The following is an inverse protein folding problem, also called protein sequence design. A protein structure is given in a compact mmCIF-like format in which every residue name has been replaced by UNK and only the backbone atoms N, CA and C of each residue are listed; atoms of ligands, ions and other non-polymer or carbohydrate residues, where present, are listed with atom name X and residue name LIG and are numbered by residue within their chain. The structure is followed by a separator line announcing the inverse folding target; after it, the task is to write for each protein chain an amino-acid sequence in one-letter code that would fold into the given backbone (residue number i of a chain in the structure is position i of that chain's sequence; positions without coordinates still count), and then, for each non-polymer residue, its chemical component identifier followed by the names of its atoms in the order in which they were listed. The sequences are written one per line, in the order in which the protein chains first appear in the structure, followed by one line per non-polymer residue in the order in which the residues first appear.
data_IF_239670790884
#
_entry.id   IF_239670790884
#
_cell.length_a   1.000
_cell.length_b   1.000
_cell.length_c   1.000
_cell.angle_alpha   90.00
_cell.angle_beta   90.00
_cell.angle_gamma   90.00
#
_symmetry.space_group_name_H-M   'P 1'
#
loop_
_entity.id
_entity.type
_entity.pdbx_description
1 polymer ?
#
# COMPACT_ATOMS: atom_id res chain seq x y z
N UNK A 1 -2.97 6.83 -5.68
CA UNK A 1 -2.19 6.28 -6.69
C UNK A 1 -2.95 4.82 -6.81
N UNK A 2 -4.36 5.10 -7.14
CA UNK A 2 -5.04 3.53 -7.24
C UNK A 2 -4.94 2.84 -8.35
N UNK A 3 -4.91 1.64 -7.82
CA UNK A 3 -4.96 0.19 -9.01
C UNK A 3 -6.19 -0.06 -9.51
N UNK A 4 -6.38 0.25 -11.13
CA UNK A 4 -7.33 0.15 -11.63
C UNK A 4 -9.27 0.69 -11.48
N UNK A 5 -9.46 0.12 -12.70
CA UNK A 5 -10.83 0.56 -13.84
C UNK A 5 -10.53 2.16 -14.49
N UNK A 6 -10.42 2.05 -15.25
CA UNK A 6 -11.13 2.67 -16.31
C UNK A 6 -9.96 3.71 -17.46
N UNK A 7 -8.59 3.97 -16.77
CA UNK A 7 -7.95 5.14 -17.82
C UNK A 7 -6.00 4.58 -17.93
N UNK A 8 -5.94 3.65 -17.04
CA UNK A 8 -4.61 3.11 -16.84
C UNK A 8 -4.51 1.93 -16.99
N UNK A 9 -4.45 1.43 -18.29
CA UNK A 9 -3.78 -0.11 -19.10
C UNK A 9 -4.98 -1.57 -18.19
N UNK A 10 -5.72 -1.87 -18.27
CA UNK A 10 -6.44 -2.87 -17.66
C UNK A 10 -5.89 -4.07 -16.82
N UNK A 11 -4.45 -4.60 -16.54
CA UNK A 11 -4.02 -5.62 -15.80
C UNK A 11 -5.32 -5.54 -14.70
N UNK A 12 -5.15 -7.06 -14.18
CA UNK A 12 -6.18 -7.14 -13.16
C UNK A 12 -5.72 -7.73 -11.47
N UNK A 13 -4.33 -6.57 -11.71
CA UNK A 13 -3.40 -7.54 -10.99
C UNK A 13 -2.41 -6.38 -10.38
N UNK A 14 -2.22 -5.93 -8.74
CA UNK A 14 -1.22 -4.63 -9.04
C UNK A 14 -0.87 -4.62 -7.58
N UNK A 15 -0.38 -3.12 -7.50
CA UNK A 15 -0.54 -2.63 -6.23
C UNK A 15 -0.64 -0.91 -6.39
N UNK A 16 -1.07 -0.41 -5.26
CA UNK A 16 -0.97 1.51 -5.13
C UNK A 16 -0.74 1.91 -3.73
N UNK A 17 -1.31 3.16 -3.84
CA UNK A 17 -0.79 3.90 -2.70
C UNK A 17 -1.99 5.05 -2.43
N UNK A 18 -1.79 5.53 -1.03
CA UNK A 18 -2.76 7.07 -0.39
C UNK A 18 -1.82 7.04 0.32
N UNK A 19 -1.97 8.46 0.41
CA UNK A 19 -0.94 9.35 1.25
C UNK A 19 -1.44 10.74 1.56
N UNK A 20 -1.82 10.87 2.88
CA UNK A 20 -1.70 12.44 3.16
C UNK A 20 -0.76 13.08 2.85
N UNK A 21 -1.65 14.60 2.44
CA UNK A 21 -0.67 15.61 1.58
C UNK A 21 -0.57 16.73 2.99
N UNK A 22 1.06 16.57 2.97
CA UNK A 22 1.62 17.67 3.86
C UNK A 22 2.25 17.16 5.33
N UNK A 23 1.93 15.73 5.37
CA UNK A 23 2.64 15.18 6.64
C UNK A 23 3.75 14.25 6.09
N UNK A 24 4.72 14.31 6.97
CA UNK A 24 5.91 13.27 7.05
C UNK A 24 5.78 11.93 7.80
N UNK A 25 6.04 11.01 6.61
CA UNK A 25 5.70 9.59 7.09
C UNK A 25 6.69 8.58 7.05
N UNK A 26 6.98 7.35 7.34
CA UNK A 26 7.92 6.64 7.00
C UNK A 26 7.55 5.10 6.06
N UNK A 27 8.06 5.05 4.85
CA UNK A 27 7.99 3.66 4.69
C UNK A 27 9.25 2.90 4.29
N UNK A 28 9.45 1.48 4.99
CA UNK A 28 10.78 0.78 5.09
C UNK A 28 11.56 1.72 5.66
N UNK A 29 11.45 2.17 6.71
CA UNK A 29 12.67 2.81 7.46
C UNK A 29 13.43 4.06 6.07
N UNK A 30 12.93 4.45 5.23
CA UNK A 30 12.76 5.97 4.38
C UNK A 30 11.77 7.14 5.10
N UNK A 31 11.95 7.96 4.68
CA UNK A 31 10.86 9.76 5.14
C UNK A 31 10.53 9.80 4.14
N UNK A 32 9.37 10.29 4.00
CA UNK A 32 8.63 11.19 2.56
C UNK A 32 7.72 11.94 3.45
N UNK A 33 7.86 13.00 2.07
CA UNK A 33 6.40 13.81 2.53
C UNK A 33 5.41 13.95 1.21
N UNK A 34 4.18 14.18 0.95
CA UNK A 34 3.64 14.51 -0.61
C UNK A 34 3.32 16.23 -0.60
N UNK A 35 3.99 16.81 -1.44
CA UNK A 35 3.02 18.54 -1.23
C UNK A 35 2.50 18.10 -2.83
N UNK A 36 1.47 19.19 -3.11
CA UNK A 36 0.83 19.50 -3.92
C UNK A 36 1.24 20.92 -4.41
N UNK A 37 1.21 20.81 -5.91
CA UNK A 37 1.33 22.21 -6.61
C UNK A 37 0.11 23.25 -6.27
N UNK A 38 0.69 24.62 -6.58
CA UNK A 38 -0.61 25.52 -6.57
C UNK A 38 -1.91 25.68 -7.85
N UNK A 39 -2.72 24.88 -7.42
CA UNK A 39 -3.77 24.46 -8.34
C UNK A 39 -4.12 23.13 -8.49
N UNK A 40 -3.33 22.49 -7.92
CA UNK A 40 -3.61 20.71 -7.52
C UNK A 40 -3.34 19.69 -8.68
N UNK A 41 -2.78 20.64 -10.10
CA UNK A 41 -2.35 19.78 -11.45
C UNK A 41 -1.79 19.15 -10.71
N UNK A 42 -0.25 18.89 -9.98
CA UNK A 42 0.59 18.18 -9.90
C UNK A 42 0.67 17.46 -8.32
N UNK A 43 1.15 16.59 -7.71
CA UNK A 43 1.68 16.24 -6.54
C UNK A 43 3.14 15.81 -7.05
N UNK A 44 4.13 16.28 -5.73
CA UNK A 44 5.35 15.89 -5.76
C UNK A 44 5.93 15.28 -4.82
N UNK A 45 6.27 13.56 -4.40
CA UNK A 45 6.50 12.55 -3.57
C UNK A 45 8.25 13.28 -3.21
N UNK A 46 8.08 13.83 -1.73
CA UNK A 46 9.71 13.84 -1.11
C UNK A 46 10.28 12.66 -0.46
N UNK A 47 11.37 12.38 -1.02
CA UNK A 47 11.97 11.54 0.07
C UNK A 47 13.27 11.63 1.02
N UNK A 48 13.33 11.92 2.17
CA UNK A 48 14.00 12.41 2.94
C UNK A 48 15.01 11.78 3.49
N UNK A 49 16.24 12.06 4.25
CA UNK A 49 17.36 11.39 4.99
C UNK A 49 17.19 11.31 6.20
N UNK A 50 16.06 12.22 6.96
CA UNK A 50 15.28 12.14 8.32
C UNK A 50 14.33 12.09 8.56
N UNK A 51 14.05 12.07 10.03
CA UNK A 51 12.62 11.47 10.15
C UNK A 51 11.65 12.79 10.52
N UNK A 52 12.31 14.36 10.27
CA UNK A 52 11.59 15.32 10.19
C UNK A 52 11.22 15.83 9.13
N UNK A 53 12.06 15.30 8.27
CA UNK A 53 11.48 15.55 6.57
C UNK A 53 12.50 16.91 6.60
N UNK A 54 13.64 17.41 6.89
CA UNK A 54 14.22 18.64 6.83
C UNK A 54 14.86 18.50 5.41
N UNK A 55 15.42 17.18 5.21
CA UNK A 55 16.69 17.39 4.46
C UNK A 55 16.06 15.74 2.96
N UNK A 56 15.97 16.74 2.06
CA UNK A 56 15.25 16.52 0.87
C UNK A 56 16.50 15.67 0.38
N UNK A 57 16.72 14.11 -0.25
CA UNK A 57 17.25 12.93 -0.55
C UNK A 57 17.30 12.95 -2.23
N UNK A 58 15.85 12.85 -2.34
CA UNK A 58 15.36 12.50 -3.89
C UNK A 58 13.73 13.58 -3.95
N UNK A 59 13.28 13.44 -5.37
CA UNK A 59 11.75 13.88 -5.27
C UNK A 59 11.23 13.21 -6.81
N UNK A 60 9.91 12.80 -6.51
CA UNK A 60 9.33 12.68 -7.76
C UNK A 60 7.77 13.16 -8.34
N UNK A 61 7.92 14.02 -9.09
CA UNK A 61 6.67 14.85 -9.60
C UNK A 61 5.65 13.63 -10.23
N UNK A 62 4.77 13.73 -10.29
CA UNK A 62 3.34 13.18 -10.48
C UNK A 62 2.37 14.47 -10.95
N UNK A 63 1.93 14.00 -12.37
CA UNK A 63 0.78 15.10 -12.50
C UNK A 63 -0.97 13.96 -12.32
N UNK A 64 -1.77 14.98 -11.79
CA UNK A 64 -2.62 13.87 -11.14
C UNK A 64 -3.97 13.97 -12.60
N UNK A 65 -4.80 13.11 -12.93
CA UNK A 65 -5.23 12.42 -14.25
C UNK A 65 -4.32 11.61 -15.06
N UNK A 66 -3.09 11.26 -14.45
CA UNK A 66 -2.44 10.82 -15.54
C UNK A 66 -2.18 9.19 -14.85
N UNK A 67 -1.00 8.29 -15.53
CA UNK A 67 -1.34 7.06 -15.56
C UNK A 67 0.55 6.67 -15.36
N UNK A 68 1.02 6.31 -14.52
CA UNK A 68 2.37 6.18 -14.23
C UNK A 68 2.44 4.05 -13.50
N UNK A 69 3.51 3.94 -14.44
CA UNK A 69 4.50 2.44 -13.92
C UNK A 69 3.63 2.34 -12.13
N UNK A 70 3.69 1.62 -11.52
CA UNK A 70 3.13 1.50 -10.16
C UNK A 70 5.22 1.29 -9.55
N UNK A 71 5.20 2.62 -8.46
CA UNK A 71 6.50 2.53 -7.68
C UNK A 71 6.59 1.49 -6.69
N UNK A 72 7.76 1.07 -6.88
CA UNK A 72 8.15 0.04 -5.62
C UNK A 72 8.90 0.64 -3.89
N UNK A 73 7.45 1.40 -3.53
CA UNK A 73 7.82 2.02 -2.19
C UNK A 73 7.94 0.87 -1.15
N UNK A 74 7.67 -0.13 -0.92
CA UNK A 74 7.67 -0.67 0.11
C UNK A 74 8.60 -2.13 -0.23
N UNK A 75 9.01 -2.38 1.06
CA UNK A 75 9.91 -3.85 1.44
C UNK A 75 9.22 -5.20 1.46
N UNK A 76 8.35 -4.81 0.14
CA UNK A 76 7.45 -6.42 -0.21
C UNK A 76 8.54 -6.73 -0.94
N UNK A 77 9.79 -8.29 -0.99
CA UNK A 77 10.20 -8.84 -2.06
C UNK A 77 9.04 -9.78 -3.04
N UNK A 78 7.39 -10.09 -1.97
CA UNK A 78 6.81 -10.31 -2.40
C UNK A 78 5.99 -10.04 -3.39
N UNK A 79 6.13 -8.42 -3.41
CA UNK A 79 4.68 -8.30 -4.78
C UNK A 79 5.75 -6.96 -5.71
N UNK A 80 5.58 -7.76 -6.51
CA UNK A 80 6.67 -6.85 -7.50
C UNK A 80 5.44 -6.20 -8.23
N UNK A 81 5.23 -4.62 -8.27
CA UNK A 81 4.31 -3.95 -8.74
C UNK A 81 4.49 -4.01 -10.50
N UNK A 82 3.40 -4.21 -11.06
CA UNK A 82 3.69 -4.78 -12.61
C UNK A 82 2.07 -3.91 -13.00
N UNK A 83 1.97 -3.29 -12.42
CA UNK A 83 0.37 -2.00 -12.69
C UNK A 83 1.12 -0.85 -13.22
N UNK A 84 -0.43 -0.03 -13.69
CA UNK A 84 0.09 1.12 -13.53
C UNK A 84 -1.04 1.97 -12.45
N UNK A 85 -0.38 2.62 -11.56
CA UNK A 85 -1.75 3.66 -11.04
C UNK A 85 -2.54 5.22 -11.64
N UNK A 86 -3.02 5.22 -11.51
CA UNK A 86 -3.63 6.48 -11.74
C UNK A 86 -3.97 7.58 -10.27
N UNK A 87 -3.25 8.55 -10.87
CA UNK A 87 -2.99 9.72 -9.75
C UNK A 87 -4.30 10.44 -9.44
N UNK A 88 -4.69 10.81 -8.12
CA UNK A 88 -5.94 11.34 -7.93
C UNK A 88 -5.58 12.04 -6.77
N UNK A 89 -6.59 13.19 -6.33
CA UNK A 89 -6.61 14.09 -5.30
C UNK A 89 -8.30 13.32 -4.70
N UNK A 90 -8.19 13.03 -3.43
CA UNK A 90 -9.55 13.44 -2.48
C UNK A 90 -9.47 13.87 -1.04
N UNK A 91 -10.59 14.55 -1.26
CA UNK A 91 -10.35 15.35 0.18
C UNK A 91 -11.85 14.86 1.14
N UNK A 92 -10.88 14.06 2.30
CA UNK A 92 -12.17 13.65 3.30
C UNK A 92 -12.44 12.49 2.46
N UNK A 93 -11.68 11.45 2.14
CA UNK A 93 -11.89 10.37 1.25
C UNK A 93 -13.27 9.32 2.43
N UNK A 94 -14.38 9.29 2.22
CA UNK A 94 -15.42 8.52 2.90
C UNK A 94 -14.97 7.12 2.82
N UNK A 95 -14.65 6.42 1.88
CA UNK A 95 -14.40 5.21 1.65
C UNK A 95 -12.82 5.12 1.01
N UNK A 96 -12.23 4.70 1.72
CA UNK A 96 -10.76 3.70 1.15
C UNK A 96 -12.13 2.71 0.11
N UNK A 97 -11.08 2.74 -1.02
CA UNK A 97 -11.87 1.30 -2.55
C UNK A 97 -11.54 0.38 -1.87
N UNK A 98 -12.70 -0.94 -2.12
CA UNK A 98 -12.73 -2.34 -1.38
C UNK A 98 -12.09 -3.15 -2.33
N UNK A 99 -10.65 -2.39 -2.46
CA UNK A 99 -9.53 -3.41 -2.75
C UNK A 99 -8.62 -4.15 -2.33
N UNK A 100 -8.60 -4.93 -1.89
CA UNK A 100 -7.51 -6.00 -1.08
C UNK A 100 -7.03 -6.30 0.02
N UNK A 101 -5.77 -6.14 0.00
CA UNK A 101 -4.57 -6.24 1.01
C UNK A 101 -4.06 -4.86 1.22
N UNK A 102 -4.34 -4.55 2.46
CA UNK A 102 -4.09 -3.10 3.37
C UNK A 102 -2.73 -3.01 4.22
N UNK A 103 -1.88 -2.04 3.86
CA UNK A 103 -0.95 -1.63 5.09
C UNK A 103 -0.77 -0.62 5.59
N UNK A 104 -0.94 -0.36 6.74
CA UNK A 104 -0.89 0.96 7.19
C UNK A 104 -0.07 1.27 7.84
N UNK A 105 0.76 2.72 7.70
CA UNK A 105 1.53 3.10 8.47
C UNK A 105 0.91 4.66 9.62
N UNK A 106 1.18 4.42 10.35
CA UNK A 106 0.66 5.50 11.78
C UNK A 106 1.95 6.48 12.02
N UNK A 107 1.54 7.56 12.45
CA UNK A 107 2.28 8.46 13.10
C UNK A 107 3.12 8.60 13.75
N UNK A 108 4.47 8.87 13.75
CA UNK A 108 5.61 8.80 15.16
C UNK A 108 5.10 8.92 16.18
N UNK A 109 4.96 8.22 17.11
CA UNK A 109 4.08 8.78 18.24
C UNK A 109 2.54 7.77 18.54
N UNK A 110 1.86 7.45 17.56
CA UNK A 110 0.85 6.49 17.55
C UNK A 110 1.46 5.31 18.07
N UNK A 111 1.49 5.11 19.60
CA UNK A 111 1.70 3.52 20.12
C UNK A 111 0.48 2.49 19.95
N UNK A 112 -0.48 2.91 19.61
CA UNK A 112 -1.74 2.20 19.44
C UNK A 112 -2.14 1.96 18.32
N UNK A 113 -1.78 2.32 16.84
CA UNK A 113 -1.76 2.28 15.51
C UNK A 113 -3.50 1.97 15.35
N UNK A 114 -4.22 3.25 15.84
CA UNK A 114 -5.37 3.92 15.32
C UNK A 114 -5.72 5.08 15.34
N UNK A 115 -5.32 6.38 15.36
CA UNK A 115 -5.35 7.38 15.79
C UNK A 115 -5.49 8.06 14.51
N UNK A 116 -4.05 7.84 13.95
CA UNK A 116 -3.19 9.08 12.81
C UNK A 116 -2.59 7.82 11.66
N UNK A 117 -3.28 7.32 10.77
CA UNK A 117 -3.06 7.01 9.35
C UNK A 117 -2.09 7.88 8.63
N UNK A 118 -1.29 7.42 8.08
CA UNK A 118 -0.48 8.23 6.99
C UNK A 118 -0.40 8.33 5.84
N UNK A 119 0.22 6.36 5.46
CA UNK A 119 0.01 6.10 4.44
C UNK A 119 -0.67 4.53 4.35
N UNK A 120 -1.45 4.33 3.29
CA UNK A 120 -1.71 3.20 3.28
C UNK A 120 -1.20 2.21 1.52
N UNK A 121 -0.77 1.40 1.73
CA UNK A 121 -0.58 0.92 0.63
C UNK A 121 -1.87 -0.39 0.59
N UNK A 122 -1.99 -0.27 -0.84
CA UNK A 122 -3.21 -1.52 -1.17
C UNK A 122 -2.95 -2.64 -2.32
N UNK A 123 -3.34 -3.54 -2.14
CA UNK A 123 -3.15 -4.27 -3.48
C UNK A 123 -4.73 -5.17 -3.70
N UNK A 124 -4.94 -5.05 -4.89
CA UNK A 124 -6.31 -5.46 -5.45
C UNK A 124 -6.48 -6.97 -5.00
N UNK A 125 -7.86 -7.64 -5.48
CA UNK A 125 -7.92 -9.25 -5.54
C UNK A 125 -6.84 -9.97 -6.71
N UNK A 126 -6.57 -10.99 -5.79
CA UNK A 126 -5.77 -11.50 -6.71
C UNK A 126 -4.35 -11.33 -6.66
N UNK A 127 -4.22 -10.69 -5.78
CA UNK A 127 -2.65 -10.37 -5.45
C UNK A 127 -1.75 -11.16 -5.21
N UNK A 128 -0.60 -11.86 -5.24
CA UNK A 128 0.29 -12.68 -4.49
C UNK A 128 1.16 -12.23 -4.06
N UNK A 129 1.48 -12.22 -2.58
CA UNK A 129 2.43 -11.87 -1.53
C UNK A 129 3.71 -12.88 -0.99
N UNK A 130 4.76 -13.30 -1.68
CA UNK A 130 5.60 -13.88 -1.52
C UNK A 130 6.61 -13.40 -0.56
N UNK A 131 6.91 -14.25 0.47
CA UNK A 131 7.99 -14.38 1.48
C UNK A 131 8.76 -15.57 1.56
N UNK A 132 10.10 -15.48 1.43
CA UNK A 132 11.09 -16.17 1.48
C UNK A 132 10.58 -17.32 0.05
N UNK A 133 9.87 -18.62 1.23
CA UNK A 133 9.55 -20.14 0.49
C UNK A 133 7.94 -20.11 0.54
N UNK A 134 7.42 -18.39 0.95
CA UNK A 134 5.97 -18.69 1.45
C UNK A 134 5.15 -17.84 0.17
N UNK A 135 3.99 -18.49 0.02
CA UNK A 135 3.23 -17.05 -0.62
C UNK A 135 1.63 -17.18 -0.05
N UNK A 136 0.95 -15.96 0.22
CA UNK A 136 0.13 -15.45 0.47
C UNK A 136 -0.95 -14.80 -1.05
N UNK A 137 -1.84 -15.77 -1.60
CA UNK A 137 -3.01 -15.08 -2.54
C UNK A 137 -4.32 -14.33 -1.43
N UNK A 138 -4.86 -13.17 -1.67
CA UNK A 138 -5.94 -12.33 -1.50
C UNK A 138 -6.60 -12.56 -2.26
N UNK A 139 -7.88 -12.93 -1.29
CA UNK A 139 -9.59 -12.98 -2.48
C UNK A 139 -10.50 -12.35 -1.75
N UNK A 140 -11.09 -11.57 -2.82
CA UNK A 140 -12.49 -11.29 -2.32
C UNK A 140 -13.38 -11.51 -2.85
N UNK A 141 -14.61 -12.37 -2.74
CA UNK A 141 -15.95 -12.81 -3.82
C UNK A 141 -17.31 -12.72 -3.30
N UNK A 142 -18.37 -12.22 -3.50
CA UNK A 142 -18.86 -11.70 -3.22
C UNK A 142 -19.17 -10.93 -1.61
N UNK A 143 -18.34 -10.13 -1.30
CA UNK A 143 -17.77 -9.88 -0.39
C UNK A 143 -17.10 -10.36 1.03
N UNK A 144 -16.90 -11.64 0.83
CA UNK A 144 -16.34 -12.71 1.31
C UNK A 144 -14.62 -12.54 1.00
N UNK A 145 -14.13 -12.29 1.74
CA UNK A 145 -12.46 -12.81 1.89
C UNK A 145 -12.29 -14.22 2.08
N UNK A 146 -11.42 -14.31 1.40
CA UNK A 146 -10.06 -15.91 1.66
C UNK A 146 -9.07 -15.36 1.53
N UNK A 147 -7.90 -16.34 2.34
CA UNK A 147 -6.28 -16.44 1.41
C UNK A 147 -6.24 -17.80 1.20
N UNK A 148 -5.31 -17.96 0.29
CA UNK A 148 -4.38 -19.11 -0.17
C UNK A 148 -3.47 -19.00 0.15
N UNK A 149 -2.74 -19.45 1.24
CA UNK A 149 -1.46 -19.64 1.87
C UNK A 149 -0.56 -20.45 1.14
N UNK A 150 0.39 -21.11 0.74
CA UNK A 150 0.91 -21.56 0.33
C UNK A 150 2.45 -21.92 0.96
N UNK A 151 2.84 -22.81 1.80
CA UNK A 151 3.92 -23.11 2.48
C UNK A 151 5.40 -23.98 1.27
N UNK A 152 6.48 -23.20 1.30
CA UNK A 152 7.47 -23.75 -0.04
C UNK A 152 6.88 -23.38 -1.25
N UNK A 153 6.42 -22.67 -1.72
CA UNK A 153 6.18 -22.14 -2.73
C UNK A 153 5.38 -23.01 -3.56
N UNK A 154 4.58 -24.22 -3.48
CA UNK A 154 4.63 -25.40 -4.75
C UNK A 154 2.65 -25.44 -4.61
N UNK A 155 2.03 -25.74 -4.99
CA UNK A 155 0.56 -25.02 -5.03
C UNK A 155 -0.40 -26.39 -4.79
N UNK A 156 1.15 -27.43 -4.38
CA UNK A 156 0.31 -28.94 -3.74
C UNK A 156 0.30 -29.13 -2.42
N UNK A 157 0.31 -27.59 -1.75
CA UNK A 157 0.51 -27.71 0.00
C UNK A 157 -0.38 -26.84 0.35
N UNK A 158 -0.75 -25.88 -0.42
CA UNK A 158 -1.65 -24.67 -0.13
C UNK A 158 -3.17 -25.31 0.85
N UNK A 159 -3.30 -24.22 1.41
CA UNK A 159 -4.17 -24.05 2.60
C UNK A 159 -5.16 -22.86 2.01
N UNK A 160 -6.36 -22.97 2.07
CA UNK A 160 -7.62 -21.87 2.13
C UNK A 160 -7.62 -21.77 2.95
N UNK A 161 -7.90 -20.60 3.89
CA UNK A 161 -8.01 -19.91 4.98
C UNK A 161 -9.11 -18.98 4.67
N UNK A 162 -10.43 -19.23 5.13
CA UNK A 162 -11.64 -18.20 5.59
C UNK A 162 -11.71 -17.49 6.98
N UNK A 163 -10.70 -16.12 6.42
CA UNK A 163 -11.10 -15.46 7.39
C UNK A 163 -11.87 -14.42 7.80
N UNK A 164 -13.07 -14.58 8.20
CA UNK A 164 -14.74 -13.41 8.74
C UNK A 164 -14.27 -11.85 8.89
N UNK A 165 -13.28 -11.87 7.84
CA UNK A 165 -12.75 -10.40 7.94
C UNK A 165 -14.19 -9.83 6.63
N UNK A 166 -14.19 -8.35 6.86
CA UNK A 166 -14.60 -7.76 6.15
C UNK A 166 -13.44 -7.84 4.45
N UNK A 167 -13.85 -7.65 3.11
CA UNK A 167 -12.87 -7.10 2.39
C UNK A 167 -12.05 -6.62 1.84
N UNK A 168 -11.74 -5.63 3.28
CA UNK A 168 -10.30 -5.02 3.80
C UNK A 168 -9.53 -5.51 4.75
N UNK A 169 -8.23 -5.94 4.23
CA UNK A 169 -8.22 -6.84 5.43
C UNK A 169 -6.39 -6.36 5.84
N UNK A 170 -6.31 -5.98 7.11
CA UNK A 170 -5.34 -5.66 8.16
C UNK A 170 -4.44 -6.22 8.98
N UNK A 171 -3.20 -6.07 8.26
CA UNK A 171 -2.22 -6.82 8.54
C UNK A 171 -1.52 -6.76 9.79
N UNK A 172 -3.00 -6.02 11.15
CA UNK A 172 -2.08 -6.31 12.35
C UNK A 172 -1.75 -7.58 13.25
N UNK A 173 -2.91 -8.52 12.29
CA UNK A 173 -2.10 -9.96 13.06
C UNK A 173 -0.43 -10.80 12.69
N UNK A 174 -0.06 -10.32 11.50
CA UNK A 174 1.06 -10.42 10.88
C UNK A 174 2.54 -9.57 11.46
N UNK A 175 1.89 -8.06 12.37
CA UNK A 175 3.18 -7.58 13.50
C UNK A 175 3.43 -8.46 14.84
N UNK A 176 2.99 -9.62 14.68
CA UNK A 176 4.10 -10.30 16.09
C UNK A 176 5.06 -11.37 15.16
N UNK A 177 5.26 -11.38 13.69
CA UNK A 177 7.04 -11.34 13.59
C UNK A 177 7.46 -9.72 13.55
N UNK A 178 8.71 -9.31 14.20
CA UNK A 178 9.13 -7.99 14.09
C UNK A 178 9.84 -7.80 12.30
N UNK A 179 8.91 -7.33 11.59
CA UNK A 179 9.12 -6.20 10.51
C UNK A 179 9.46 -5.06 10.16
N UNK A 180 8.93 -4.55 11.28
CA UNK A 180 8.98 -2.97 11.55
C UNK A 180 9.44 -2.38 12.74
N UNK A 181 10.73 -1.59 12.70
CA UNK A 181 10.73 -0.62 13.83
C UNK A 181 10.43 0.67 13.88
N UNK A 182 9.96 0.98 14.46
CA UNK A 182 9.09 2.38 14.60
C UNK A 182 8.10 2.86 13.67
N UNK A 183 7.49 1.78 13.22
CA UNK A 183 5.97 1.50 13.33
C UNK A 183 4.84 0.88 14.11
N UNK A 184 4.19 1.18 14.32
CA UNK A 184 2.54 0.30 14.10
C UNK A 184 2.48 0.56 12.63
#
# INVERSE_FOLDING_TARGET
MTPYEGSCSGANQGIGYAFIVGECFAIAGDFYQVELTNGHDNATLYRYSDSACKSVSNSKEYQVGECYEAPDYVWNSGVVPSNYVHISISVNPTSIPQYGFRLTTYAPGDTRCQDNPQFYWYSPNHSVIKSYNESVTFYCQNNEPYEIYCDGGEIEGCQTTYNSMSCQFDFTHWGTHNYIEGTC
#
